data_IF_516583770488
#
_entry.id   IF_516583770488
#
_cell.length_a   1.000
_cell.length_b   1.000
_cell.length_c   1.000
_cell.angle_alpha   90.00
_cell.angle_beta   90.00
_cell.angle_gamma   90.00
#
_symmetry.space_group_name_H-M   'P 1'
#
loop_
_entity.id
_entity.type
_entity.pdbx_description
1 polymer ?
#
# COMPACT_ATOMS: atom_id res chain seq x y z
N UNK A 1 -1.38 -12.84 -22.07
CA UNK A 1 -1.34 -13.03 -20.75
C UNK A 1 -2.82 -12.26 -20.45
N UNK A 2 -3.13 -13.06 -19.49
CA UNK A 2 -4.36 -12.01 -19.03
C UNK A 2 -4.48 -11.10 -18.26
N UNK A 3 -5.32 -9.73 -18.53
CA UNK A 3 -5.45 -8.77 -17.56
C UNK A 3 -4.99 -8.69 -16.32
N UNK A 4 -4.12 -7.55 -15.58
CA UNK A 4 -4.27 -7.47 -14.35
C UNK A 4 -5.19 -7.85 -13.43
N UNK A 5 -5.77 -8.15 -12.69
CA UNK A 5 -6.99 -8.25 -11.62
C UNK A 5 -7.40 -6.47 -11.44
N UNK A 6 -6.23 -5.59 -10.32
CA UNK A 6 -5.87 -4.64 -10.39
C UNK A 6 -5.77 -3.48 -11.21
N UNK A 7 -5.92 -2.97 -11.69
CA UNK A 7 -5.20 -1.82 -13.06
C UNK A 7 -3.96 -0.96 -12.09
N UNK A 8 -2.49 -1.51 -12.49
CA UNK A 8 -1.73 -1.04 -12.20
C UNK A 8 -1.59 0.48 -12.23
N UNK A 9 -0.92 1.61 -11.49
CA UNK A 9 -0.59 2.54 -11.32
C UNK A 9 0.16 2.83 -13.19
N UNK A 10 -0.69 3.68 -13.82
CA UNK A 10 -0.49 3.92 -15.58
C UNK A 10 1.18 4.92 -15.17
N UNK A 11 2.07 5.52 -14.01
CA UNK A 11 3.00 6.34 -13.89
C UNK A 11 4.04 4.77 -13.09
N UNK A 12 3.62 4.11 -13.33
CA UNK A 12 4.56 2.95 -12.58
C UNK A 12 5.23 2.92 -11.29
N UNK A 13 4.72 4.35 -10.64
CA UNK A 13 5.06 4.60 -9.14
C UNK A 13 3.92 3.88 -8.05
N UNK A 14 4.40 3.56 -7.09
CA UNK A 14 3.66 3.35 -5.76
C UNK A 14 4.14 3.98 -4.76
N UNK A 15 3.17 4.46 -3.74
CA UNK A 15 3.64 4.62 -2.36
C UNK A 15 2.61 3.97 -1.12
N UNK A 16 3.11 4.46 0.07
CA UNK A 16 2.49 3.97 0.95
C UNK A 16 1.81 5.15 1.58
N UNK A 17 0.99 5.78 2.62
CA UNK A 17 0.82 6.55 3.85
C UNK A 17 -0.31 6.01 4.67
N UNK A 18 -0.78 6.34 5.89
CA UNK A 18 -1.11 5.97 6.67
C UNK A 18 -0.46 6.56 8.54
N UNK A 19 -1.29 5.90 9.34
CA UNK A 19 -1.05 5.84 10.76
C UNK A 19 0.02 5.10 11.33
N UNK A 20 -0.06 4.11 9.96
CA UNK A 20 0.57 2.79 10.44
C UNK A 20 2.06 3.05 10.01
N UNK A 21 2.58 4.58 9.19
CA UNK A 21 3.35 4.90 8.34
C UNK A 21 4.66 5.49 9.13
N UNK A 22 5.98 5.99 9.05
CA UNK A 22 6.37 6.72 9.43
C UNK A 22 5.96 8.54 9.65
N UNK A 23 5.48 8.67 8.05
CA UNK A 23 5.31 9.84 8.11
C UNK A 23 3.83 10.07 8.18
N UNK A 24 3.15 9.11 8.79
CA UNK A 24 1.45 8.98 8.82
C UNK A 24 0.94 9.43 7.74
N UNK A 25 -0.43 9.94 7.85
CA UNK A 25 -1.58 10.27 6.28
C UNK A 25 -0.60 11.61 6.07
N UNK A 26 -0.67 11.58 4.74
CA UNK A 26 -0.16 12.52 3.56
C UNK A 26 -1.35 13.72 3.92
N UNK A 27 -0.63 14.75 3.13
CA UNK A 27 -1.89 16.46 3.32
C UNK A 27 -2.52 16.06 2.24
N UNK A 28 -2.25 15.97 1.25
CA UNK A 28 -2.68 15.82 0.03
C UNK A 28 -2.61 16.83 -0.79
N UNK A 29 -1.96 17.38 -0.91
CA UNK A 29 -1.49 19.18 -0.80
C UNK A 29 -0.36 19.62 -2.17
N UNK A 30 -0.20 18.07 -2.71
CA UNK A 30 0.97 18.02 -3.92
C UNK A 30 2.58 17.88 -3.58
N UNK A 31 2.67 17.28 -1.74
CA UNK A 31 3.68 16.95 -1.64
C UNK A 31 4.32 15.77 -1.95
N UNK A 32 6.05 15.99 -2.14
CA UNK A 32 6.80 14.88 -2.47
C UNK A 32 6.37 13.43 -1.40
N UNK A 33 6.51 12.22 -2.24
CA UNK A 33 6.67 10.80 -0.68
C UNK A 33 8.31 11.16 -0.45
N UNK A 34 8.24 10.42 1.05
CA UNK A 34 9.44 10.16 1.76
C UNK A 34 9.98 9.09 0.56
N UNK A 35 11.34 8.66 0.77
CA UNK A 35 11.93 7.69 0.29
C UNK A 35 11.38 6.59 1.08
N UNK A 36 11.07 6.36 2.36
CA UNK A 36 10.47 5.29 3.18
C UNK A 36 9.72 4.82 2.63
N UNK A 37 8.24 5.40 2.05
CA UNK A 37 7.58 5.32 1.96
C UNK A 37 6.89 5.10 0.17
N UNK A 38 8.43 5.40 -0.86
CA UNK A 38 7.98 4.68 -2.19
C UNK A 38 8.43 3.21 -2.14
N UNK A 39 7.41 2.96 -3.33
CA UNK A 39 7.70 1.39 -3.30
C UNK A 39 8.91 1.36 -4.65
N UNK A 40 9.64 -0.37 -4.53
CA UNK A 40 10.83 -0.46 -5.65
C UNK A 40 9.51 -1.38 -6.88
N UNK A 41 9.62 -0.61 -7.92
CA UNK A 41 8.85 -1.36 -9.38
C UNK A 41 9.66 -2.77 -9.39
N UNK A 42 8.97 -3.48 -9.19
CA UNK A 42 9.88 -5.27 -9.82
C UNK A 42 9.57 -5.41 -10.84
N UNK A 43 8.13 -5.15 -11.53
CA UNK A 43 7.47 -5.31 -12.80
C UNK A 43 6.27 -4.29 -13.19
N UNK A 44 5.78 -4.60 -14.21
CA UNK A 44 5.02 -3.53 -14.45
C UNK A 44 3.58 -3.75 -13.57
N UNK A 45 3.40 -4.55 -12.94
CA UNK A 45 2.32 -5.04 -11.58
C UNK A 45 2.63 -5.81 -10.22
N UNK A 46 4.29 -5.71 -10.37
CA UNK A 46 4.65 -5.85 -8.88
C UNK A 46 5.48 -4.81 -8.26
N UNK A 47 5.48 -4.21 -7.03
CA UNK A 47 5.96 -3.51 -6.46
C UNK A 47 6.11 -3.95 -4.93
N UNK A 48 7.65 -3.69 -4.69
CA UNK A 48 7.89 -4.54 -3.20
C UNK A 48 8.31 -3.10 -2.22
N UNK A 49 8.62 -2.89 -0.90
CA UNK A 49 8.88 -2.10 0.33
C UNK A 49 9.57 -2.99 0.74
N UNK A 50 10.66 -2.40 1.82
CA UNK A 50 10.73 -1.97 3.68
C UNK A 50 9.95 -1.46 4.21
N UNK A 51 9.36 -1.43 5.17
CA UNK A 51 8.81 -0.20 5.37
C UNK A 51 9.00 -0.70 7.39
N UNK A 52 8.79 0.32 8.41
CA UNK A 52 9.12 0.21 9.69
C UNK A 52 7.33 0.69 9.78
N UNK A 53 6.36 -0.17 10.34
CA UNK A 53 5.31 -0.19 10.80
C UNK A 53 4.90 -0.14 12.33
N UNK A 54 4.12 0.69 12.67
CA UNK A 54 3.18 0.80 13.76
C UNK A 54 2.46 -0.18 14.10
N UNK A 55 2.45 -0.49 15.09
CA UNK A 55 0.75 -2.27 15.38
C UNK A 55 -0.05 -1.28 15.63
N UNK A 56 -0.86 -2.01 14.69
CA UNK A 56 -2.25 -2.03 14.45
C UNK A 56 -2.73 -0.66 13.90
N UNK A 57 -1.89 0.28 13.36
CA UNK A 57 -2.07 2.00 12.43
C UNK A 57 -2.67 1.06 10.79
N UNK A 58 -3.31 2.15 10.65
CA UNK A 58 -3.79 2.03 9.17
C UNK A 58 -2.85 2.58 8.34
N UNK A 59 -3.06 1.98 6.70
CA UNK A 59 -2.42 2.28 5.72
C UNK A 59 -3.27 1.87 4.64
N UNK A 60 -2.41 2.44 3.12
CA UNK A 60 -2.99 2.16 2.04
C UNK A 60 -2.22 2.64 0.90
N UNK A 61 -2.56 2.40 -0.14
CA UNK A 61 -1.56 2.81 -1.77
C UNK A 61 -2.04 3.71 -1.96
N UNK A 62 -1.07 4.77 -2.88
CA UNK A 62 -1.17 5.76 -3.51
C UNK A 62 -0.70 5.55 -5.03
N UNK A 63 -1.10 5.84 -6.34
CA UNK A 63 -0.27 6.01 -7.53
C UNK A 63 0.51 7.07 -7.55
N UNK A 64 0.04 8.15 -6.92
CA UNK A 64 0.31 9.53 -6.65
C UNK A 64 0.71 9.74 -5.64
N UNK A 65 1.46 10.38 -4.83
CA UNK A 65 1.79 10.86 -3.58
C UNK A 65 1.14 12.27 -3.30
N UNK A 66 0.65 12.44 -2.48
CA UNK A 66 0.52 14.14 -2.61
C UNK A 66 -1.79 13.99 -3.38
N UNK A 67 -1.78 13.07 -3.45
CA UNK A 67 -3.35 13.15 -4.36
C UNK A 67 -4.25 12.42 -3.52
N UNK A 68 -5.51 12.12 -3.68
CA UNK A 68 -6.28 11.56 -3.08
C UNK A 68 -6.85 11.22 -3.88
N UNK A 69 -7.22 11.36 -5.63
CA UNK A 69 -8.04 11.07 -6.12
C UNK A 69 -8.27 9.79 -6.69
N UNK A 70 -7.09 8.72 -6.87
CA UNK A 70 -6.67 7.51 -6.86
C UNK A 70 -6.14 6.92 -5.58
N UNK A 71 -6.74 6.20 -5.02
CA UNK A 71 -6.05 5.00 -3.94
C UNK A 71 -6.35 3.76 -3.94
N UNK A 72 -5.38 2.89 -3.77
CA UNK A 72 -5.79 1.33 -3.44
C UNK A 72 -5.77 0.89 -2.25
N UNK A 73 -6.80 0.17 -1.93
CA UNK A 73 -7.27 -0.46 -0.31
C UNK A 73 -7.65 -1.61 -0.20
N UNK A 74 -8.27 -1.94 0.73
CA UNK A 74 -8.74 -3.43 0.72
C UNK A 74 -10.32 -3.84 0.15
N UNK A 75 -10.63 -4.91 0.19
CA UNK A 75 -12.37 -4.88 -0.51
C UNK A 75 -13.12 -5.12 -0.17
N UNK A 76 -12.84 -4.63 1.78
CA UNK A 76 -14.16 -4.46 2.23
C UNK A 76 -14.11 -3.66 3.30
N UNK A 77 -14.48 -3.04 4.52
CA UNK A 77 -15.00 -1.97 5.27
C UNK A 77 -13.12 -1.89 6.14
N UNK A 78 -12.87 -0.50 6.03
CA UNK A 78 -11.77 0.23 6.84
C UNK A 78 -10.87 -0.84 7.66
N UNK A 79 -9.81 -1.56 7.95
CA UNK A 79 -8.67 -2.11 9.26
C UNK A 79 -9.66 -3.58 8.86
N UNK A 80 -10.58 -3.99 8.10
CA UNK A 80 -10.80 -5.49 7.69
C UNK A 80 -10.14 -6.67 7.31
N UNK A 81 -9.58 -6.14 6.77
CA UNK A 81 -8.33 -7.24 6.17
C UNK A 81 -7.55 -7.80 6.74
N UNK A 82 -6.94 -9.17 6.56
CA UNK A 82 -5.77 -10.36 7.11
C UNK A 82 -4.43 -9.37 6.82
N UNK A 83 -4.23 -8.69 8.33
CA UNK A 83 -2.90 -8.38 8.29
C UNK A 83 -2.03 -8.80 7.78
N UNK A 84 -1.72 -10.04 7.28
CA UNK A 84 -0.53 -10.86 6.72
C UNK A 84 -0.86 -10.36 5.10
N UNK A 85 -1.77 -10.08 4.64
CA UNK A 85 -2.36 -9.97 3.11
C UNK A 85 -3.15 -10.53 2.54
N UNK A 86 -4.47 -9.66 1.26
CA UNK A 86 -5.55 -9.68 1.46
C UNK A 86 -5.67 -9.74 -0.48
N UNK A 87 -6.70 -8.93 -0.66
CA UNK A 87 -7.33 -9.17 -2.16
C UNK A 87 -7.70 -7.70 -2.06
N UNK A 88 -7.06 -6.76 -2.58
CA UNK A 88 -6.94 -5.24 -2.52
C UNK A 88 -7.40 -4.31 -3.96
N UNK A 89 -8.66 -3.49 -4.00
CA UNK A 89 -8.76 -2.78 -5.04
C UNK A 89 -8.61 -1.59 -5.11
N UNK A 90 -8.89 -0.89 -6.65
CA UNK A 90 -8.99 0.48 -6.79
C UNK A 90 -10.35 1.38 -5.72
N UNK A 91 -9.78 2.22 -5.32
CA UNK A 91 -10.49 3.00 -4.09
C UNK A 91 -11.43 2.27 -3.17
N UNK A 92 -10.35 0.90 -2.68
CA UNK A 92 -10.78 0.27 -1.49
C UNK A 92 -10.33 0.88 0.09
N UNK A 93 -10.63 0.34 1.04
CA UNK A 93 -11.31 0.68 2.30
C UNK A 93 -9.35 0.87 2.90
N UNK A 94 -9.40 1.60 4.28
CA UNK A 94 -7.79 1.33 5.03
C UNK A 94 -7.43 -0.46 4.74
N UNK A 95 -6.03 -0.39 5.12
CA UNK A 95 -5.65 -1.58 5.45
C UNK A 95 -4.99 -1.91 6.84
N UNK A 96 -5.27 -2.56 7.75
CA UNK A 96 -4.95 -2.70 9.21
C UNK A 96 -3.21 -3.33 8.97
N UNK A 97 -2.57 -2.75 9.73
CA UNK A 97 -1.31 -3.48 9.84
C UNK A 97 -1.03 -4.43 11.01
N UNK A 98 0.15 -5.11 10.92
CA UNK A 98 0.37 -6.00 11.76
C UNK A 98 0.17 -5.80 13.37
N UNK A 99 -0.28 -6.46 14.31
CA UNK A 99 -0.25 -6.38 15.99
C UNK A 99 1.00 -6.04 16.65
N UNK A 100 1.90 -6.12 16.04
CA UNK A 100 3.32 -5.80 16.46
C UNK A 100 3.88 -5.18 15.25
N UNK A 101 4.63 -4.61 16.04
CA UNK A 101 5.33 -2.92 15.16
C UNK A 101 6.55 -3.80 14.86
N UNK A 102 7.20 -2.98 14.03
CA UNK A 102 8.39 -3.40 13.17
C UNK A 102 8.63 -3.03 11.79
N UNK A 103 9.97 -3.91 11.43
CA UNK A 103 10.08 -3.75 10.28
C UNK A 103 9.33 -5.12 9.07
N UNK A 104 9.00 -4.51 7.83
CA UNK A 104 8.33 -5.68 7.28
C UNK A 104 8.31 -5.60 5.39
N UNK A 105 8.42 -6.15 5.10
CA UNK A 105 8.46 -6.37 3.70
C UNK A 105 7.10 -6.19 2.75
N UNK A 106 6.45 -5.78 2.35
CA UNK A 106 5.24 -5.61 1.83
C UNK A 106 5.31 -5.83 0.32
N UNK A 107 4.41 -6.70 0.03
CA UNK A 107 4.67 -6.99 -1.83
C UNK A 107 3.00 -6.46 -2.45
N UNK A 108 2.79 -6.22 -3.11
CA UNK A 108 1.78 -5.39 -3.89
C UNK A 108 1.64 -5.89 -5.35
N UNK A 109 1.06 -6.86 -5.74
CA UNK A 109 0.76 -8.11 -6.92
C UNK A 109 -0.94 -7.55 -7.24
N UNK A 110 -0.80 -6.52 -8.76
CA UNK A 110 -1.76 -6.30 -9.45
C UNK A 110 -2.10 -6.96 -10.16
N UNK A 111 -1.35 -7.87 -10.49
CA UNK A 111 -1.42 -9.15 -11.46
C UNK A 111 -2.59 -9.76 -10.92
N UNK A 112 -2.36 -10.41 -9.79
CA UNK A 112 -3.09 -11.34 -9.08
C UNK A 112 -4.24 -10.45 -8.07
N UNK A 113 -3.98 -9.23 -7.70
CA UNK A 113 -4.98 -8.42 -6.88
C UNK A 113 -4.95 -8.16 -5.23
N UNK A 114 -3.53 -9.03 -5.33
CA UNK A 114 -3.27 -9.21 -3.50
C UNK A 114 -2.12 -8.73 -3.12
N UNK A 115 -1.93 -8.71 -1.98
CA UNK A 115 -0.71 -7.58 -1.34
C UNK A 115 -0.51 -8.74 0.00
N UNK A 116 1.20 -8.68 0.63
CA UNK A 116 1.22 -9.41 1.72
C UNK A 116 2.16 -8.70 2.88
N UNK A 117 2.29 -9.44 3.71
CA UNK A 117 2.65 -8.33 4.69
C UNK A 117 3.92 -9.28 5.27
N UNK A 118 5.04 -9.27 5.73
CA UNK A 118 6.14 -10.68 6.33
C UNK A 118 6.93 -9.63 7.02
N UNK A 119 6.86 -10.22 8.29
CA UNK A 119 7.94 -9.20 9.50
C UNK A 119 9.25 -9.62 8.96
N UNK A 120 10.10 -8.67 9.13
CA UNK A 120 11.22 -9.42 9.11
C UNK A 120 12.04 -9.73 10.37
#
# INVERSE_FOLDING_TARGET
TLPPVVTPPSTGALYITGSATPASWQCGCGEAAPASQTFTKISNTLFEITINLTANGSYLFLPQYGSWSVKYGGTGSNNANNVNGDNFKINGGDLKAPSTGGNYKIRVDFQAGTFSVIKL
#
